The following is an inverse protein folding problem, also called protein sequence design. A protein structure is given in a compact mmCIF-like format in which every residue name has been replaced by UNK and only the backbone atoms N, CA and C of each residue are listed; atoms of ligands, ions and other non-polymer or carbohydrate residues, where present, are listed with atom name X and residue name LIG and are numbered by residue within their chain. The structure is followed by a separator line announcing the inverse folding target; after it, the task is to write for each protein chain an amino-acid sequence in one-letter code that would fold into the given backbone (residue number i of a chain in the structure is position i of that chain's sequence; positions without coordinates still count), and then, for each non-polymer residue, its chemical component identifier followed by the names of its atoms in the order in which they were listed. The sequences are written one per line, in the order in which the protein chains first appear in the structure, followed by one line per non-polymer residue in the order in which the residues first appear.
data_IF_627741944876
#
_entry.id   IF_627741944876
#
_cell.length_a   1.000
_cell.length_b   1.000
_cell.length_c   1.000
_cell.angle_alpha   90.00
_cell.angle_beta   90.00
_cell.angle_gamma   90.00
#
_symmetry.space_group_name_H-M   'P 1'
#
loop_
_entity.id
_entity.type
_entity.pdbx_description
1 polymer ?
#
# COMPACT_ATOMS: atom_id res chain seq x y z
N UNK A 1 15.50 -14.88 -30.02
CA UNK A 1 16.32 -13.95 -31.20
C UNK A 1 16.56 -12.73 -30.21
N UNK A 2 17.33 -12.01 -29.79
CA UNK A 2 18.54 -11.08 -28.76
C UNK A 2 17.85 -9.74 -29.12
N UNK A 3 16.98 -9.23 -27.98
CA UNK A 3 16.29 -7.85 -28.09
C UNK A 3 17.28 -6.34 -28.71
N UNK A 4 18.26 -6.78 -28.35
CA UNK A 4 19.38 -5.73 -28.50
C UNK A 4 19.26 -5.68 -29.81
N UNK A 5 19.57 -6.67 -30.71
CA UNK A 5 19.56 -6.74 -32.31
C UNK A 5 18.48 -6.16 -32.49
N UNK A 6 17.18 -5.96 -31.99
CA UNK A 6 15.71 -5.72 -32.77
C UNK A 6 15.84 -4.27 -32.54
N UNK A 7 15.80 -3.53 -30.89
CA UNK A 7 16.34 -2.01 -31.19
C UNK A 7 17.82 -1.13 -31.47
N UNK A 8 18.32 -1.97 -32.23
CA UNK A 8 19.53 -1.37 -33.35
C UNK A 8 18.79 -1.48 -34.60
N UNK A 9 17.76 -1.88 -34.90
CA UNK A 9 17.41 -1.83 -36.22
C UNK A 9 16.39 -0.68 -36.63
N UNK A 10 16.39 -0.11 -38.00
CA UNK A 10 15.22 0.77 -37.94
C UNK A 10 13.76 -0.36 -38.31
N UNK A 11 12.75 1.15 -37.91
CA UNK A 11 11.17 0.35 -38.31
C UNK A 11 11.31 -0.46 -39.36
N UNK A 12 11.64 -0.09 -40.47
CA UNK A 12 10.97 -0.59 -41.82
C UNK A 12 12.05 -1.54 -42.38
N UNK A 13 13.42 -1.94 -41.73
CA UNK A 13 13.87 -3.33 -42.06
C UNK A 13 13.58 -4.21 -41.09
N UNK A 14 12.74 -4.34 -40.21
CA UNK A 14 11.71 -5.03 -38.84
C UNK A 14 10.48 -6.28 -39.72
N UNK A 15 11.10 -6.97 -39.56
CA UNK A 15 9.69 -8.36 -39.94
C UNK A 15 8.41 -7.85 -38.95
N UNK A 16 7.16 -8.15 -39.48
CA UNK A 16 5.59 -8.09 -38.54
C UNK A 16 6.16 -8.76 -37.24
N UNK A 17 6.86 -10.06 -37.43
CA UNK A 17 6.94 -10.94 -35.94
C UNK A 17 7.90 -10.56 -34.75
N UNK A 18 8.80 -9.44 -35.33
CA UNK A 18 10.15 -8.92 -34.76
C UNK A 18 9.34 -7.61 -34.14
N UNK A 19 7.99 -6.89 -34.48
CA UNK A 19 7.54 -6.03 -34.20
C UNK A 19 6.57 -6.37 -32.97
N UNK A 20 5.64 -7.43 -33.30
CA UNK A 20 4.70 -7.90 -32.71
C UNK A 20 5.68 -7.88 -31.03
N UNK A 21 6.77 -8.89 -31.32
CA UNK A 21 7.68 -9.37 -29.90
C UNK A 21 7.64 -8.38 -29.01
N UNK A 22 8.02 -7.47 -29.79
CA UNK A 22 8.61 -5.83 -29.16
C UNK A 22 7.42 -5.59 -28.48
N UNK A 23 6.42 -4.91 -28.83
CA UNK A 23 5.37 -4.61 -28.49
C UNK A 23 4.16 -5.51 -27.34
N UNK A 24 4.36 -6.52 -27.08
CA UNK A 24 4.04 -7.83 -25.86
C UNK A 24 4.92 -7.54 -24.38
N UNK A 25 6.21 -7.50 -25.48
CA UNK A 25 7.33 -7.35 -24.18
C UNK A 25 6.90 -6.12 -23.22
N UNK A 26 7.37 -4.88 -23.79
CA UNK A 26 7.05 -3.45 -23.31
C UNK A 26 5.15 -3.53 -22.51
N UNK A 27 4.49 -4.59 -22.59
CA UNK A 27 3.51 -4.86 -21.88
C UNK A 27 3.73 -5.88 -20.67
N UNK A 28 4.67 -6.74 -20.56
CA UNK A 28 5.38 -6.90 -19.93
C UNK A 28 5.77 -6.56 -18.71
N UNK A 29 6.76 -5.88 -19.14
CA UNK A 29 7.56 -4.63 -18.06
C UNK A 29 6.72 -3.68 -17.84
N UNK A 30 5.46 -3.38 -17.97
CA UNK A 30 5.00 -2.59 -17.15
C UNK A 30 4.40 -3.38 -16.20
N UNK A 31 3.67 -4.40 -15.82
CA UNK A 31 3.30 -5.33 -15.12
C UNK A 31 4.44 -5.88 -14.05
N UNK A 32 6.29 -6.31 -14.84
CA UNK A 32 6.93 -7.49 -13.60
C UNK A 32 7.90 -6.23 -13.46
N UNK A 33 7.73 -4.81 -13.12
CA UNK A 33 8.43 -3.72 -12.17
C UNK A 33 7.91 -3.54 -10.86
N UNK A 34 6.39 -4.13 -10.84
CA UNK A 34 5.14 -3.97 -9.65
C UNK A 34 5.46 -5.58 -8.98
N UNK A 35 6.19 -6.36 -9.05
CA UNK A 35 5.97 -7.61 -8.44
C UNK A 35 7.50 -8.54 -8.23
N UNK A 36 8.34 -7.85 -7.81
CA UNK A 36 9.00 -8.19 -6.84
C UNK A 36 9.51 -7.84 -5.47
N UNK A 37 8.45 -7.75 -4.80
CA UNK A 37 8.41 -7.44 -3.51
C UNK A 37 7.51 -8.79 -3.13
N UNK A 38 7.85 -9.40 -2.39
CA UNK A 38 7.45 -10.54 -1.88
C UNK A 38 6.11 -10.10 -1.00
N UNK A 39 5.10 -11.25 -0.87
CA UNK A 39 3.82 -10.41 0.25
C UNK A 39 5.02 -10.53 1.25
N UNK A 40 5.83 -9.81 1.89
CA UNK A 40 6.43 -8.40 2.75
C UNK A 40 5.16 -8.18 3.17
N UNK A 41 4.64 -8.15 3.89
CA UNK A 41 3.02 -7.44 4.42
C UNK A 41 3.66 -6.12 4.93
N UNK A 42 3.27 -5.00 3.65
CA UNK A 42 4.08 -3.57 3.99
C UNK A 42 3.39 -2.31 4.57
N UNK A 43 3.51 -3.49 6.24
CA UNK A 43 3.06 -2.79 7.08
C UNK A 43 2.42 -1.33 6.84
N UNK A 44 1.26 -0.92 6.80
CA UNK A 44 0.88 0.31 6.02
C UNK A 44 1.08 1.07 7.01
N UNK A 45 1.86 2.17 7.59
CA UNK A 45 1.93 3.02 8.44
C UNK A 45 1.10 4.20 8.37
N UNK A 46 0.11 4.96 8.95
CA UNK A 46 -0.37 6.48 9.07
C UNK A 46 0.16 7.07 10.47
N UNK A 47 0.13 8.64 9.89
CA UNK A 47 0.54 9.45 11.36
C UNK A 47 -0.55 10.03 11.66
N UNK A 48 -0.38 10.17 12.69
CA UNK A 48 -1.06 11.78 13.31
C UNK A 48 -3.03 11.21 13.89
N UNK A 49 -3.75 12.18 14.38
CA UNK A 49 -5.22 12.19 14.45
C UNK A 49 -5.83 11.82 12.79
N UNK A 50 -5.16 12.54 11.61
CA UNK A 50 -5.18 12.78 10.41
C UNK A 50 -5.22 11.28 9.77
N UNK A 51 -4.22 10.10 9.93
CA UNK A 51 -3.85 9.05 9.51
C UNK A 51 -5.39 8.21 10.38
N UNK A 52 -5.95 8.12 11.58
CA UNK A 52 -7.07 8.01 11.97
C UNK A 52 -8.27 8.04 11.11
N UNK A 53 -8.58 9.03 10.53
CA UNK A 53 -9.53 10.09 9.93
C UNK A 53 -9.41 9.13 8.86
N UNK A 54 -7.89 9.01 8.11
CA UNK A 54 -8.09 8.05 6.82
C UNK A 54 -8.36 6.71 6.87
N UNK A 55 -8.17 6.09 7.56
CA UNK A 55 -8.65 4.61 7.57
C UNK A 55 -9.90 4.25 7.94
N UNK A 56 -10.51 5.23 9.32
CA UNK A 56 -11.52 5.26 9.58
C UNK A 56 -12.97 5.91 8.86
N UNK A 57 -12.47 6.53 7.74
CA UNK A 57 -13.08 7.65 6.97
C UNK A 57 -14.10 8.81 8.31
N UNK A 58 -13.26 9.15 8.63
CA UNK A 58 -14.45 9.41 10.13
C UNK A 58 -13.68 10.85 10.48
N UNK A 59 -14.34 11.64 10.99
CA UNK A 59 -14.26 13.05 11.00
C UNK A 59 -13.42 13.10 12.76
N UNK A 60 -12.80 14.44 12.59
CA UNK A 60 -11.39 14.36 13.54
C UNK A 60 -12.21 14.12 15.23
N UNK A 61 -13.33 14.90 15.47
CA UNK A 61 -13.66 14.49 16.78
C UNK A 61 -13.74 13.44 16.98
N UNK A 62 -14.27 12.67 16.15
CA UNK A 62 -14.58 10.82 16.20
C UNK A 62 -13.44 10.47 16.57
N UNK A 63 -12.59 10.74 15.62
CA UNK A 63 -10.93 9.63 15.84
C UNK A 63 -10.82 10.03 17.26
N UNK A 64 -10.67 11.08 17.53
CA UNK A 64 -10.33 11.74 18.65
C UNK A 64 -11.14 10.68 20.44
N UNK A 65 -12.12 10.23 19.89
CA UNK A 65 -12.72 9.41 20.90
C UNK A 65 -12.41 8.40 20.48
N UNK A 66 -12.41 7.97 19.44
CA UNK A 66 -11.69 6.23 19.03
C UNK A 66 -10.30 6.15 19.86
N UNK A 67 -9.52 7.28 20.18
CA UNK A 67 -7.79 6.98 20.15
C UNK A 67 -8.40 7.17 22.21
N UNK A 68 -9.37 8.09 22.45
CA UNK A 68 -9.81 7.85 23.75
C UNK A 68 -10.11 6.49 24.58
N UNK A 69 -11.13 5.80 23.37
CA UNK A 69 -11.94 4.56 24.06
C UNK A 69 -10.88 3.43 24.08
N UNK A 70 -9.60 3.38 23.26
CA UNK A 70 -8.81 2.43 24.16
C UNK A 70 -8.92 1.51 23.03
N UNK A 71 -9.73 1.22 21.70
CA UNK A 71 -10.12 0.06 21.35
C UNK A 71 -8.93 0.01 20.26
N UNK A 72 -8.24 0.77 20.34
CA UNK A 72 -6.99 0.73 19.02
C UNK A 72 -5.46 1.31 19.67
N UNK A 73 -5.39 0.85 20.90
CA UNK A 73 -4.20 1.32 21.62
C UNK A 73 -3.01 0.31 21.43
N UNK A 74 -3.36 -0.84 20.63
CA UNK A 74 -2.23 -2.14 20.22
C UNK A 74 -1.67 -1.22 19.20
N UNK A 75 -2.59 -0.83 18.18
CA UNK A 75 -1.67 -0.05 16.56
C UNK A 75 -1.20 1.16 17.17
N UNK A 76 -1.54 1.51 18.12
CA UNK A 76 -1.00 3.31 18.15
C UNK A 76 0.13 2.89 18.65
N UNK A 77 1.31 3.67 18.11
CA UNK A 77 3.00 3.51 18.79
C UNK A 77 2.92 5.19 19.11
N UNK A 78 2.84 5.62 20.44
CA UNK A 78 3.22 7.27 20.71
C UNK A 78 4.58 7.54 20.65
N UNK A 79 4.96 8.32 20.10
CA UNK A 79 6.59 9.22 20.84
C UNK A 79 6.29 10.59 20.59
N UNK A 80 6.55 10.65 22.46
CA UNK A 80 5.58 12.19 22.81
C UNK A 80 4.61 12.84 22.10
N UNK A 81 4.35 13.81 21.32
CA UNK A 81 3.58 13.93 20.18
C UNK A 81 3.04 13.39 18.72
N UNK A 82 4.10 12.85 18.62
CA UNK A 82 4.36 11.61 17.20
C UNK A 82 3.40 10.93 17.41
N UNK A 83 2.31 10.23 16.65
CA UNK A 83 1.28 9.43 16.56
C UNK A 83 1.58 8.32 15.17
N UNK A 84 1.86 6.99 15.80
CA UNK A 84 2.14 6.20 14.42
C UNK A 84 0.92 5.10 14.64
N UNK A 85 0.21 4.62 13.42
CA UNK A 85 -0.51 3.78 13.57
C UNK A 85 -0.28 2.75 12.53
N UNK A 86 -0.75 1.54 12.79
CA UNK A 86 -0.62 0.31 12.13
C UNK A 86 -2.03 0.12 10.90
N UNK A 87 -2.32 0.78 9.80
CA UNK A 87 -3.67 0.38 9.51
C UNK A 87 -4.31 -0.85 9.48
N UNK A 88 -3.33 -2.08 9.45
CA UNK A 88 -4.01 -3.14 9.15
C UNK A 88 -4.44 -3.85 10.64
N UNK A 89 -3.28 -3.87 11.88
CA UNK A 89 -3.68 -3.98 12.97
C UNK A 89 -5.32 -3.24 13.60
N UNK A 90 -5.25 -1.66 12.92
CA UNK A 90 -5.90 -1.02 13.51
C UNK A 90 -7.58 -1.52 13.33
N UNK A 91 -7.72 -1.72 11.45
CA UNK A 91 -8.88 -2.52 11.29
C UNK A 91 -9.37 -3.89 11.45
N UNK A 92 -8.69 -4.69 12.09
CA UNK A 92 -8.63 -6.24 12.55
C UNK A 92 -9.30 -5.76 14.24
N UNK A 93 -8.51 -4.85 14.66
CA UNK A 93 -8.53 -4.41 16.14
C UNK A 93 -10.51 -3.94 16.33
N UNK A 94 -10.31 -3.15 15.16
CA UNK A 94 -12.12 -2.16 15.16
C UNK A 94 -12.94 -3.64 14.74
N UNK A 95 -12.80 -4.33 14.13
CA UNK A 95 -13.47 -5.34 13.67
C UNK A 95 -14.02 -6.37 15.04
N UNK A 96 -13.27 -6.92 16.28
CA UNK A 96 -13.08 -7.42 17.47
C UNK A 96 -14.56 -6.33 18.54
N UNK A 97 -15.01 -7.63 19.21
CA UNK A 97 -15.70 -7.17 20.07
C UNK A 97 -15.18 -6.13 21.25
N UNK A 98 -15.44 -4.83 21.71
CA UNK A 98 -15.59 -4.05 22.32
C UNK A 98 -15.18 -4.50 23.16
N UNK A 99 -13.76 -4.42 24.00
CA UNK A 99 -13.15 -4.70 25.31
C UNK A 99 -14.12 -3.65 26.06
N UNK A 100 -14.78 -4.41 27.56
CA UNK A 100 -14.84 -3.41 28.52
C UNK A 100 -14.36 -2.16 28.92
N UNK A 101 -14.83 -0.91 29.02
CA UNK A 101 -13.84 0.37 29.53
C UNK A 101 -13.16 0.20 30.18
N UNK A 102 -11.77 0.67 30.30
CA UNK A 102 -11.13 0.97 31.71
C UNK A 102 -11.94 2.15 32.09
N UNK A 103 -12.58 1.93 33.25
CA UNK A 103 -12.87 3.22 34.25
C UNK A 103 -11.73 3.60 34.68
#
# INVERSE_FOLDING_TARGET
MKLQTLLSKPVWQMTGEELLFLSRQTADTNTNQSLANEPTATKHYVYGIAGICEIFSCSKPTAIRIKKSGRIDKAITQVGRKIIIDADLALQLASQKPMPRKR
#
